data_IF_492658236857
#
_entry.id   IF_492658236857
#
_cell.length_a   1.000
_cell.length_b   1.000
_cell.length_c   1.000
_cell.angle_alpha   90.00
_cell.angle_beta   90.00
_cell.angle_gamma   90.00
#
_symmetry.space_group_name_H-M   'P 1'
#
loop_
_entity.id
_entity.type
_entity.pdbx_description
1 polymer ?
#
# COMPACT_ATOMS: atom_id res chain seq x y z
N UNK A 1 -5.63 4.71 -6.31
CA UNK A 1 -3.75 4.71 -6.58
C UNK A 1 -3.72 4.57 -4.44
N UNK A 2 -2.80 4.17 -4.42
CA UNK A 2 -2.33 3.79 -3.29
C UNK A 2 -0.69 4.03 -3.26
N UNK A 3 -0.13 4.88 -2.23
CA UNK A 3 1.46 5.22 -2.35
C UNK A 3 1.45 5.23 -1.14
N UNK A 4 2.77 4.06 -0.90
CA UNK A 4 3.59 3.73 0.66
C UNK A 4 5.06 3.83 0.57
N UNK A 5 5.49 4.43 2.09
CA UNK A 5 6.54 4.79 1.65
C UNK A 5 6.96 3.99 3.16
N UNK A 6 7.79 2.87 3.22
CA UNK A 6 7.93 2.33 4.70
C UNK A 6 9.54 2.05 4.69
N UNK A 7 10.42 1.93 5.94
CA UNK A 7 11.38 1.33 5.93
C UNK A 7 11.80 -0.54 5.31
N UNK A 8 12.95 -0.70 4.31
CA UNK A 8 13.40 -2.18 4.64
C UNK A 8 12.82 -3.19 5.11
N UNK A 9 12.80 -3.16 6.75
CA UNK A 9 12.60 -4.07 7.46
C UNK A 9 11.04 -4.58 7.41
N UNK A 10 10.22 -3.48 7.02
CA UNK A 10 8.99 -3.55 7.13
C UNK A 10 8.36 -4.42 5.88
N UNK A 11 9.05 -4.78 5.05
CA UNK A 11 8.31 -5.27 3.81
C UNK A 11 7.48 -6.26 4.10
N UNK A 12 8.04 -7.44 4.68
CA UNK A 12 7.12 -8.85 5.16
C UNK A 12 5.90 -8.11 5.73
N UNK A 13 5.89 -7.11 6.47
CA UNK A 13 4.52 -6.98 7.05
C UNK A 13 3.66 -6.18 5.70
N UNK A 14 4.07 -5.22 4.77
CA UNK A 14 3.44 -5.20 3.39
C UNK A 14 3.09 -6.26 2.93
N UNK A 15 3.82 -7.41 2.27
CA UNK A 15 3.83 -8.32 2.11
C UNK A 15 2.72 -8.82 2.24
N UNK A 16 2.81 -8.98 3.60
CA UNK A 16 1.28 -9.70 4.08
C UNK A 16 -0.41 -8.36 3.72
N UNK A 17 -0.36 -7.66 4.26
CA UNK A 17 -1.20 -6.87 3.60
C UNK A 17 -1.43 -6.67 2.21
N UNK A 18 -0.54 -7.02 1.24
CA UNK A 18 -0.94 -6.87 -0.20
C UNK A 18 -1.32 -8.48 -0.58
N UNK A 19 -1.04 -9.91 0.31
CA UNK A 19 -1.62 -10.75 0.09
C UNK A 19 -3.15 -10.61 0.61
N UNK A 20 -3.31 -9.91 1.71
CA UNK A 20 -4.74 -9.81 1.88
C UNK A 20 -5.68 -9.06 1.08
N UNK A 21 -4.57 -8.08 0.45
CA UNK A 21 -5.79 -7.33 -0.57
C UNK A 21 -5.71 -7.79 -1.80
N UNK A 22 -5.15 -8.61 -2.30
CA UNK A 22 -4.44 -9.27 -3.73
C UNK A 22 -6.12 -8.96 -4.66
N UNK A 23 -7.19 -9.15 -4.15
CA UNK A 23 -8.44 -8.68 -4.84
C UNK A 23 -8.72 -7.76 -5.58
N UNK A 24 -8.03 -6.76 -5.09
CA UNK A 24 -8.62 -5.46 -5.00
C UNK A 24 -6.98 -4.76 -5.86
N UNK A 25 -5.94 -4.99 -5.32
CA UNK A 25 -4.13 -4.49 -6.26
C UNK A 25 -3.52 -5.22 -7.08
N UNK A 26 -3.94 -4.33 -8.20
CA UNK A 26 -3.99 -4.71 -9.60
C UNK A 26 -2.59 -4.51 -10.22
N UNK A 27 -2.13 -3.86 -9.76
CA UNK A 27 -0.29 -3.27 -10.12
C UNK A 27 0.45 -3.23 -9.24
N UNK A 28 1.18 -3.36 -8.64
CA UNK A 28 2.62 -2.55 -8.27
C UNK A 28 3.89 -2.15 -8.73
N UNK A 29 4.04 -0.62 -8.29
CA UNK A 29 5.56 -0.43 -8.52
C UNK A 29 6.19 -0.11 -7.06
N UNK A 30 7.00 -1.38 -7.46
CA UNK A 30 8.22 -1.03 -6.09
C UNK A 30 9.37 -0.96 -6.30
N UNK A 31 10.15 0.28 -5.58
CA UNK A 31 11.51 0.71 -5.78
C UNK A 31 12.43 1.55 -4.34
N UNK A 32 13.16 0.97 -4.47
CA UNK A 32 14.18 0.67 -3.23
C UNK A 32 15.15 1.80 -3.08
N UNK A 33 15.02 3.28 -2.22
CA UNK A 33 15.79 4.09 -1.71
C UNK A 33 16.29 4.52 -0.84
N UNK A 34 17.67 4.18 -0.49
CA UNK A 34 18.17 4.61 0.90
C UNK A 34 17.66 4.54 1.80
N UNK A 35 17.41 2.92 2.36
CA UNK A 35 16.77 2.60 3.19
C UNK A 35 15.53 2.32 3.40
N UNK A 36 14.99 2.92 2.51
CA UNK A 36 13.15 3.43 2.50
C UNK A 36 12.80 2.07 0.89
N UNK A 37 11.98 1.91 0.99
CA UNK A 37 10.91 1.34 0.00
C UNK A 37 10.03 2.21 0.23
N UNK A 38 9.42 2.75 -1.93
CA UNK A 38 8.55 3.49 -2.40
C UNK A 38 7.75 2.26 -2.93
N UNK A 39 6.37 2.15 -2.76
CA UNK A 39 5.64 1.30 -3.23
C UNK A 39 4.27 2.32 -3.75
N UNK A 40 3.72 2.16 -5.37
CA UNK A 40 2.66 2.68 -5.49
C UNK A 40 2.36 1.64 -5.91
N UNK A 41 0.81 1.58 -5.97
CA UNK A 41 -0.49 0.28 -5.67
C UNK A 41 -1.48 1.00 -6.75
N UNK A 42 -1.67 0.46 -7.70
CA UNK A 42 -3.24 0.69 -8.89
C UNK A 42 -3.85 -0.04 -7.41
N UNK A 43 -5.55 0.59 -7.82
CA UNK A 43 -6.39 -0.09 -6.20
C UNK A 43 -7.74 0.18 -7.28
N UNK A 44 -8.22 -1.48 -7.48
CA UNK A 44 -9.28 -1.51 -8.08
C UNK A 44 -10.31 -2.41 -7.64
N UNK A 45 -11.55 -1.96 -6.73
CA UNK A 45 -12.63 -2.71 -6.32
C UNK A 45 -13.82 -2.15 -5.84
N UNK A 46 -14.44 -2.55 -5.26
CA UNK A 46 -15.17 -2.19 -4.58
C UNK A 46 -15.38 -0.66 -2.86
N UNK A 47 -16.52 -0.41 -3.23
CA UNK A 47 -15.84 0.88 -2.35
C UNK A 47 -15.75 0.22 -0.88
N UNK A 48 -16.31 -0.91 -0.34
CA UNK A 48 -16.40 -1.64 1.14
C UNK A 48 -14.91 -1.98 1.46
N UNK A 49 -14.29 -2.53 0.11
CA UNK A 49 -13.16 -3.04 0.17
C UNK A 49 -12.06 -2.20 0.02
N UNK A 50 -11.55 -1.44 -0.75
CA UNK A 50 -10.79 0.01 -0.61
C UNK A 50 -10.84 0.32 0.60
N UNK A 51 -12.51 0.60 1.32
CA UNK A 51 -12.07 1.38 2.65
C UNK A 51 -11.59 0.69 3.57
N UNK A 52 -11.34 -0.62 3.64
CA UNK A 52 -10.86 -1.35 4.87
C UNK A 52 -9.07 -1.38 4.35
N UNK A 53 -8.93 -1.54 3.23
CA UNK A 53 -7.51 -1.20 2.64
C UNK A 53 -6.96 -0.05 3.10
N UNK A 54 -7.95 1.35 3.38
CA UNK A 54 -7.78 2.63 3.57
C UNK A 54 -7.35 3.04 4.97
N UNK A 55 -7.80 1.62 5.91
CA UNK A 55 -7.73 1.90 7.31
C UNK A 55 -6.33 1.25 7.46
N UNK A 56 -6.13 0.36 6.91
CA UNK A 56 -4.75 -0.77 7.18
C UNK A 56 -3.38 0.22 6.91
N UNK A 57 -3.78 1.39 5.67
CA UNK A 57 -2.65 2.43 5.41
C UNK A 57 -2.10 3.10 6.60
N UNK A 58 -3.10 3.35 7.51
CA UNK A 58 -2.93 4.11 9.04
C UNK A 58 -1.93 3.74 10.17
N UNK A 59 -1.41 2.74 9.64
CA UNK A 59 -0.13 1.58 10.68
C UNK A 59 0.94 2.45 10.48
N UNK A 60 1.71 2.92 11.71
CA UNK A 60 2.00 3.45 12.32
C UNK A 60 3.83 3.25 11.63
N UNK A 61 3.75 1.73 11.18
CA UNK A 61 5.02 1.36 10.26
C UNK A 61 5.28 2.06 9.30
N UNK A 62 4.23 2.39 8.42
CA UNK A 62 4.48 3.59 7.45
C UNK A 62 5.12 4.70 7.45
N UNK A 63 6.07 5.09 6.82
CA UNK A 63 7.04 6.59 7.14
C UNK A 63 6.06 7.58 6.57
N UNK A 64 5.38 6.85 5.06
CA UNK A 64 4.07 7.71 4.19
C UNK A 64 3.55 7.08 3.70
N UNK A 65 1.83 7.34 3.99
CA UNK A 65 0.89 5.91 3.24
C UNK A 65 -0.05 7.70 2.70
N UNK A 66 -0.57 7.52 1.50
CA UNK A 66 -2.10 7.78 0.60
C UNK A 66 -2.64 7.00 -0.16
N UNK A 67 -3.77 7.04 0.33
CA UNK A 67 -5.07 6.59 -0.85
C UNK A 67 -5.23 7.97 -1.57
N UNK A 68 -5.15 7.79 -2.80
CA UNK A 68 -5.80 8.13 -3.98
C UNK A 68 -6.50 8.30 -4.96
N UNK A 69 -7.37 8.75 -5.12
CA UNK A 69 -9.21 8.40 -5.36
C UNK A 69 -8.89 9.91 -6.49
N UNK A 70 -8.99 9.38 -7.57
CA UNK A 70 -8.50 10.04 -9.19
C UNK A 70 -10.01 10.56 -9.14
N UNK A 71 -10.19 11.55 -9.60
CA UNK A 71 -11.90 12.49 -9.88
C UNK A 71 -12.16 12.37 -11.01
#
# INVERSE_FOLDING_TARGET
MAIIVHKDVNEEKLHALKHEFNDILTTQIHNYFSGDCIEVFIVNGNAERVKKFSKELKNPNYTYSKLIIPS
#
